data_IF_768096997922
#
_entry.id   IF_768096997922
#
_cell.length_a   1.000
_cell.length_b   1.000
_cell.length_c   1.000
_cell.angle_alpha   90.00
_cell.angle_beta   90.00
_cell.angle_gamma   90.00
#
_symmetry.space_group_name_H-M   'P 1'
#
loop_
_entity.id
_entity.type
_entity.pdbx_description
1 polymer ?
#
# COMPACT_ATOMS: atom_id res chain seq x y z
N UNK A 1 17.93 -13.25 57.94
CA UNK A 1 16.79 -13.19 58.74
C UNK A 1 16.89 -12.19 59.12
N UNK A 2 15.57 -11.26 60.21
CA UNK A 2 14.66 -9.90 60.05
C UNK A 2 13.76 -9.62 59.30
N UNK A 3 12.73 -9.41 58.45
CA UNK A 3 11.89 -9.19 59.71
C UNK A 3 12.18 -7.36 60.76
N UNK A 4 10.79 -6.40 61.13
CA UNK A 4 9.53 -6.22 60.65
C UNK A 4 9.73 -4.82 60.34
N UNK A 5 8.38 -3.86 60.48
CA UNK A 5 7.80 -2.84 59.57
C UNK A 5 7.72 -1.43 60.37
N UNK A 6 7.92 -0.53 59.52
CA UNK A 6 7.37 0.96 60.44
C UNK A 6 6.08 1.34 59.40
N UNK A 7 4.85 0.98 59.77
CA UNK A 7 3.46 2.04 59.66
C UNK A 7 4.18 3.17 59.96
N UNK A 8 3.86 4.43 59.53
CA UNK A 8 3.34 5.74 59.77
C UNK A 8 2.08 6.33 58.85
N UNK A 9 0.95 6.41 59.92
CA UNK A 9 -0.09 7.09 59.30
C UNK A 9 -0.11 8.57 59.74
N UNK A 10 0.14 9.84 58.54
CA UNK A 10 -0.45 10.84 58.78
C UNK A 10 -1.66 11.11 58.05
N UNK A 11 -2.90 11.40 58.93
CA UNK A 11 -3.87 11.90 58.09
C UNK A 11 -3.58 13.81 58.51
N UNK A 12 -4.10 14.09 57.69
CA UNK A 12 -3.80 16.10 58.20
C UNK A 12 -5.22 16.22 56.66
N UNK A 13 -6.44 16.92 56.91
CA UNK A 13 -7.43 17.24 55.81
C UNK A 13 -7.13 18.75 55.69
N UNK A 14 -7.70 19.24 54.58
CA UNK A 14 -7.62 20.55 53.97
C UNK A 14 -7.92 20.57 52.40
N UNK A 15 -9.06 21.10 52.25
CA UNK A 15 -9.75 20.87 51.12
C UNK A 15 -9.41 22.74 50.40
N UNK A 16 -8.99 22.65 49.18
CA UNK A 16 -10.05 23.40 48.04
C UNK A 16 -9.01 23.14 46.91
N UNK A 17 -10.24 22.92 45.92
CA UNK A 17 -10.58 23.41 44.28
C UNK A 17 -9.00 22.73 43.19
N UNK A 18 -9.45 22.00 42.66
CA UNK A 18 -8.29 22.00 41.36
C UNK A 18 -8.11 21.31 40.22
N UNK A 19 -9.32 19.89 40.46
CA UNK A 19 -8.81 18.92 39.76
C UNK A 19 -8.62 19.29 38.11
N UNK A 20 -7.32 19.49 38.07
CA UNK A 20 -7.33 19.99 36.59
C UNK A 20 -6.76 18.48 35.91
N UNK A 21 -7.74 18.03 35.91
CA UNK A 21 -7.81 16.55 34.63
C UNK A 21 -6.93 17.26 33.57
N UNK A 22 -5.65 16.41 33.01
CA UNK A 22 -5.51 16.34 31.64
C UNK A 22 -6.72 15.98 30.62
N UNK A 23 -6.77 17.62 30.21
CA UNK A 23 -8.05 17.10 29.08
C UNK A 23 -7.13 15.86 28.22
N UNK A 24 -8.17 15.11 27.49
CA UNK A 24 -7.69 14.16 26.98
C UNK A 24 -7.32 15.11 25.50
N UNK A 25 -5.88 15.50 24.82
CA UNK A 25 -5.72 15.88 23.78
C UNK A 25 -6.91 15.49 22.76
N UNK A 26 -7.68 15.99 22.26
CA UNK A 26 -8.21 15.86 21.05
C UNK A 26 -6.93 15.77 19.99
N UNK A 27 -7.05 14.28 19.42
CA UNK A 27 -6.25 13.93 18.71
C UNK A 27 -6.80 14.66 17.43
N UNK A 28 -6.35 15.91 17.20
CA UNK A 28 -6.66 16.51 15.85
C UNK A 28 -6.66 15.53 14.89
N UNK A 29 -7.99 15.67 14.13
CA UNK A 29 -8.06 14.96 13.09
C UNK A 29 -7.06 14.76 11.83
N UNK A 30 -6.61 13.81 12.17
CA UNK A 30 -5.02 13.57 11.16
C UNK A 30 -5.95 13.18 9.91
N UNK A 31 -5.53 13.72 8.58
CA UNK A 31 -6.52 13.60 7.93
C UNK A 31 -6.95 12.16 7.17
N UNK A 32 -8.12 11.95 7.79
CA UNK A 32 -8.52 9.92 7.61
C UNK A 32 -8.21 9.61 5.96
N UNK A 33 -7.29 9.20 5.38
CA UNK A 33 -6.88 8.27 4.07
C UNK A 33 -8.24 8.42 3.46
N UNK A 34 -8.51 8.76 2.58
CA UNK A 34 -9.89 8.20 1.81
C UNK A 34 -9.63 6.74 1.64
N UNK A 35 -10.08 5.76 2.81
CA UNK A 35 -9.89 4.73 2.97
C UNK A 35 -10.86 4.65 1.55
N UNK A 36 -9.92 3.94 0.15
CA UNK A 36 -10.78 3.60 -0.72
C UNK A 36 -11.43 2.05 -0.19
N UNK A 37 -12.78 2.24 -0.43
CA UNK A 37 -13.66 1.29 0.61
C UNK A 37 -12.78 -0.08 0.73
N UNK A 38 -12.59 -0.78 1.36
CA UNK A 38 -11.96 -1.99 1.34
C UNK A 38 -12.87 -2.73 0.77
N UNK A 39 -11.69 -3.22 -0.48
CA UNK A 39 -12.25 -4.22 -1.63
C UNK A 39 -12.37 -3.61 -2.83
N UNK A 40 -12.06 -2.55 -3.21
CA UNK A 40 -12.35 -1.22 -4.17
C UNK A 40 -10.79 -1.02 -4.82
N UNK A 41 -10.55 -1.41 -5.77
CA UNK A 41 -8.97 -1.09 -6.53
C UNK A 41 -9.30 0.02 -6.83
N UNK A 42 -7.91 0.92 -6.66
CA UNK A 42 -7.43 2.30 -7.39
C UNK A 42 -6.71 2.38 -8.86
N UNK A 43 -6.74 0.76 -9.25
CA UNK A 43 -6.86 0.48 -10.71
C UNK A 43 -7.94 0.05 -11.63
N UNK A 44 -8.47 0.51 -12.31
CA UNK A 44 -9.24 0.76 -13.43
C UNK A 44 -8.32 -0.51 -14.00
N UNK A 45 -7.82 0.21 -14.95
CA UNK A 45 -6.61 0.07 -15.49
C UNK A 45 -5.32 0.19 -15.73
N UNK A 46 -4.35 -0.48 -16.01
CA UNK A 46 -3.10 0.27 -16.25
C UNK A 46 -2.34 -0.68 -17.57
N UNK A 47 -1.65 -0.17 -18.34
CA UNK A 47 -0.63 -0.58 -18.87
C UNK A 47 0.47 0.35 -18.60
N UNK A 48 1.59 -0.63 -18.89
CA UNK A 48 3.38 -0.44 -18.21
C UNK A 48 4.50 -1.16 -18.82
N UNK A 49 5.75 -0.84 -19.07
CA UNK A 49 6.79 -1.55 -19.04
C UNK A 49 7.70 -0.83 -19.34
N UNK A 50 9.12 -1.86 -20.01
CA UNK A 50 10.32 -0.97 -19.98
C UNK A 50 10.61 -1.93 -21.92
N UNK A 51 11.94 -2.17 -21.88
CA UNK A 51 12.40 -2.29 -23.17
C UNK A 51 12.43 -3.91 -23.05
N UNK A 52 11.68 -4.51 -23.73
CA UNK A 52 11.11 -6.07 -24.26
C UNK A 52 10.39 -6.56 -23.49
N UNK A 53 9.91 -5.36 -22.55
CA UNK A 53 8.57 -6.24 -21.98
C UNK A 53 7.52 -5.67 -21.83
N UNK A 54 6.13 -5.94 -21.32
CA UNK A 54 4.70 -5.14 -21.20
C UNK A 54 4.37 -5.53 -19.90
N UNK A 55 3.45 -5.41 -19.36
CA UNK A 55 2.18 -5.64 -18.05
C UNK A 55 1.06 -4.73 -18.63
N UNK A 56 -0.58 -5.74 -18.49
CA UNK A 56 -1.33 -4.76 -18.87
C UNK A 56 -1.99 -5.19 -17.50
N UNK A 57 -2.86 -4.61 -17.18
CA UNK A 57 -3.77 -4.95 -15.69
C UNK A 57 -5.47 -4.23 -16.32
N UNK A 58 -6.11 -5.17 -15.67
CA UNK A 58 -7.60 -4.55 -16.33
C UNK A 58 -8.47 -5.16 -14.59
N UNK A 59 -9.04 -4.23 -14.06
CA UNK A 59 -10.08 -4.77 -13.15
C UNK A 59 -11.00 -5.08 -13.32
N UNK A 60 -11.59 -6.29 -13.09
CA UNK A 60 -12.73 -7.29 -13.12
C UNK A 60 -13.68 -6.83 -11.64
N UNK A 61 -13.53 -5.86 -10.70
CA UNK A 61 -14.40 -5.67 -10.10
C UNK A 61 -13.63 -6.28 -8.48
N UNK A 62 -14.55 -5.54 -7.26
CA UNK A 62 -14.22 -6.27 -6.28
C UNK A 62 -12.90 -6.08 -5.82
N UNK A 63 -11.78 -5.16 -6.46
CA UNK A 63 -10.11 -5.53 -6.21
C UNK A 63 -9.38 -6.39 -6.90
N UNK A 64 -10.23 -7.45 -7.56
CA UNK A 64 -9.82 -8.40 -8.61
C UNK A 64 -9.34 -7.76 -9.71
N UNK A 65 -8.27 -8.14 -10.76
CA UNK A 65 -7.79 -7.67 -12.12
C UNK A 65 -7.08 -9.17 -12.71
N UNK A 66 -7.66 -8.70 -14.22
CA UNK A 66 -7.49 -9.96 -14.89
C UNK A 66 -5.86 -9.09 -14.81
N UNK A 67 -4.56 -9.86 -15.55
CA UNK A 67 -3.74 -9.62 -16.23
C UNK A 67 -2.76 -10.37 -16.76
N UNK A 68 -1.60 -9.83 -17.90
CA UNK A 68 -0.74 -10.58 -18.79
C UNK A 68 0.46 -9.29 -18.85
N UNK A 69 1.21 -10.36 -18.66
CA UNK A 69 2.91 -9.69 -18.65
C UNK A 69 3.37 -10.54 -19.57
N UNK A 70 3.77 -9.59 -20.95
CA UNK A 70 4.74 -10.03 -21.99
C UNK A 70 5.94 -9.84 -21.86
N UNK A 71 6.97 -11.05 -22.07
CA UNK A 71 8.34 -10.64 -22.01
C UNK A 71 9.30 -11.60 -22.67
N UNK A 72 10.00 -11.26 -23.74
CA UNK A 72 11.24 -12.32 -24.49
C UNK A 72 10.22 -13.44 -25.09
N UNK A 73 8.73 -12.77 -25.55
CA UNK A 73 8.44 -13.57 -26.68
C UNK A 73 7.12 -14.71 -25.96
N UNK A 74 7.48 -14.67 -24.78
CA UNK A 74 6.22 -15.37 -23.76
C UNK A 74 5.18 -14.29 -23.34
N UNK A 75 3.93 -14.99 -22.90
CA UNK A 75 3.24 -14.12 -22.44
C UNK A 75 2.81 -15.05 -21.07
N UNK A 76 2.59 -14.06 -19.81
CA UNK A 76 2.11 -14.72 -18.46
C UNK A 76 0.82 -14.37 -18.35
N UNK A 77 -0.42 -14.81 -18.65
CA UNK A 77 -1.64 -14.22 -17.91
C UNK A 77 -1.85 -14.98 -16.65
N UNK A 78 -2.48 -14.35 -15.80
CA UNK A 78 -3.34 -14.73 -14.34
C UNK A 78 -4.26 -13.55 -13.77
N UNK A 79 -4.38 -13.44 -12.53
CA UNK A 79 -5.27 -12.76 -12.14
C UNK A 79 -4.14 -11.97 -10.53
N UNK A 80 -4.82 -10.35 -10.36
CA UNK A 80 -4.27 -9.68 -9.28
C UNK A 80 -5.38 -9.36 -8.16
N UNK A 81 -4.86 -9.41 -7.43
CA UNK A 81 -5.77 -8.92 -6.18
C UNK A 81 -5.35 -7.42 -5.08
N UNK A 82 -6.08 -6.43 -5.25
CA UNK A 82 -5.81 -5.53 -4.67
C UNK A 82 -5.85 -5.93 -2.66
N UNK A 83 -5.09 -6.05 -2.23
CA UNK A 83 -5.80 -6.54 -0.88
C UNK A 83 -6.28 -4.95 0.12
N UNK A 84 -6.02 -3.83 -0.62
CA UNK A 84 -6.15 -2.97 0.45
C UNK A 84 -4.67 -2.09 0.41
N UNK A 85 -4.52 -0.91 1.23
CA UNK A 85 -3.04 -0.51 1.15
C UNK A 85 -2.58 -0.66 2.39
N UNK A 86 -1.43 -1.20 1.87
CA UNK A 86 -0.25 -1.32 3.07
C UNK A 86 -0.52 -0.16 4.19
N UNK A 87 -0.59 -0.52 5.56
CA UNK A 87 -0.83 0.78 6.78
C UNK A 87 0.53 1.09 6.95
N UNK A 88 1.82 1.31 6.47
CA UNK A 88 2.66 2.18 6.83
C UNK A 88 3.44 2.68 5.08
N UNK A 89 2.82 2.20 3.81
CA UNK A 89 2.92 2.54 2.80
C UNK A 89 2.18 3.94 2.49
N UNK A 90 2.78 5.08 1.73
CA UNK A 90 2.56 6.22 1.16
C UNK A 90 1.64 5.90 -0.29
N UNK A 91 0.60 6.82 -0.39
CA UNK A 91 -0.88 6.42 -0.59
C UNK A 91 -0.59 6.54 -2.55
N UNK A 92 0.27 6.70 -2.59
CA UNK A 92 0.91 7.12 -4.47
C UNK A 92 0.79 5.34 -4.69
N UNK A 93 1.41 4.86 -3.48
CA UNK A 93 1.90 3.02 -3.64
C UNK A 93 0.86 2.22 -3.78
N UNK A 94 0.33 1.62 -4.78
CA UNK A 94 -0.87 0.29 -5.64
C UNK A 94 0.22 -1.01 -5.38
N UNK A 95 -0.47 -2.59 -4.62
CA UNK A 95 0.33 -3.45 -4.54
C UNK A 95 -0.99 -3.79 -4.52
N UNK A 96 -0.51 -4.95 -6.00
CA UNK A 96 -1.02 -6.12 -6.48
C UNK A 96 -0.56 -7.29 -6.14
N UNK A 97 -1.31 -8.55 -5.55
CA UNK A 97 -0.55 -9.86 -5.40
C UNK A 97 -1.51 -10.68 -6.29
N UNK A 98 -0.64 -11.79 -6.68
CA UNK A 98 -1.64 -12.95 -7.26
C UNK A 98 -0.67 -13.85 -7.66
N UNK A 99 -1.15 -14.22 -9.07
CA UNK A 99 -0.15 -15.06 -10.11
C UNK A 99 -0.53 -14.43 -11.66
N UNK A 100 0.68 -14.89 -11.44
CA UNK A 100 0.97 -14.82 -13.50
C UNK A 100 1.81 -15.98 -14.40
N UNK A 101 0.97 -16.92 -14.99
CA UNK A 101 1.34 -17.83 -15.84
C UNK A 101 1.75 -19.07 -14.71
N UNK A 102 0.70 -19.20 -13.56
CA UNK A 102 0.66 -19.90 -12.48
C UNK A 102 2.03 -19.70 -11.65
N UNK A 103 2.99 -18.48 -11.42
CA UNK A 103 4.01 -17.97 -10.82
C UNK A 103 3.45 -17.11 -9.68
N UNK A 104 3.53 -17.61 -8.40
CA UNK A 104 3.21 -15.85 -7.43
C UNK A 104 3.87 -14.69 -8.19
N UNK A 105 3.33 -13.63 -8.01
CA UNK A 105 3.44 -12.19 -8.51
C UNK A 105 2.99 -11.03 -7.93
N UNK A 106 4.06 -10.12 -7.44
CA UNK A 106 3.83 -8.95 -6.73
C UNK A 106 4.33 -7.79 -7.92
N UNK A 107 2.92 -6.89 -8.15
CA UNK A 107 3.39 -6.17 -9.22
C UNK A 107 3.00 -4.57 -8.24
N UNK A 108 3.62 -3.78 -8.06
CA UNK A 108 3.64 -2.44 -7.53
C UNK A 108 4.13 -1.08 -8.73
N UNK A 109 3.00 -0.36 -8.56
CA UNK A 109 2.53 0.63 -9.00
C UNK A 109 2.27 2.36 -8.32
N UNK A 110 3.40 2.88 -8.53
CA UNK A 110 3.19 4.33 -7.85
C UNK A 110 2.82 5.75 -8.64
N UNK A 111 2.31 6.12 -8.21
CA UNK A 111 1.80 7.04 -8.99
C UNK A 111 3.20 8.35 -8.42
N UNK A 112 3.76 8.22 -9.40
CA UNK A 112 4.79 9.38 -9.62
C UNK A 112 5.16 9.77 -11.21
N UNK A 113 6.31 10.96 -11.42
CA UNK A 113 6.58 11.07 -12.44
C UNK A 113 7.48 10.05 -13.04
N UNK A 114 7.35 9.39 -14.60
CA UNK A 114 8.34 8.36 -14.71
C UNK A 114 8.93 8.60 -16.22
N UNK A 115 9.97 8.45 -16.08
CA UNK A 115 10.04 8.82 -17.84
C UNK A 115 10.74 7.37 -18.45
N UNK A 116 10.24 7.07 -19.58
CA UNK A 116 10.27 5.90 -20.59
C UNK A 116 11.94 5.84 -20.84
N UNK A 117 12.20 4.62 -21.37
CA UNK A 117 13.72 4.44 -22.42
C UNK A 117 13.12 5.65 -23.44
N UNK A 118 11.93 5.63 -24.28
CA UNK A 118 11.64 6.31 -25.28
C UNK A 118 11.77 7.94 -25.13
N UNK A 119 12.02 8.24 -23.71
CA UNK A 119 12.23 9.69 -23.11
C UNK A 119 10.68 10.53 -23.05
N UNK A 120 9.75 9.85 -23.52
CA UNK A 120 8.34 10.14 -23.08
C UNK A 120 7.74 9.71 -21.16
N UNK A 121 7.34 10.86 -20.88
CA UNK A 121 6.94 11.53 -19.61
C UNK A 121 5.92 10.27 -19.26
N UNK A 122 5.50 9.31 -18.11
CA UNK A 122 4.11 8.84 -17.95
C UNK A 122 4.01 9.46 -16.56
N UNK A 123 2.71 9.48 -15.49
CA UNK A 123 2.74 9.74 -14.74
C UNK A 123 2.61 8.60 -13.60
N UNK A 124 2.97 7.09 -14.11
CA UNK A 124 3.09 6.02 -13.05
C UNK A 124 4.46 5.19 -13.78
N UNK A 125 5.33 4.69 -12.27
CA UNK A 125 6.17 3.74 -12.14
C UNK A 125 6.04 2.31 -12.23
N UNK A 126 6.00 1.40 -12.45
CA UNK A 126 5.74 -0.17 -12.11
C UNK A 126 6.89 -0.78 -12.07
N UNK A 127 7.32 -1.80 -10.87
CA UNK A 127 7.71 -3.10 -10.82
C UNK A 127 7.06 -4.33 -10.77
N UNK A 128 7.42 -5.38 -11.57
CA UNK A 128 6.39 -6.56 -11.50
C UNK A 128 8.02 -7.90 -10.95
N UNK A 129 7.53 -8.19 -10.09
CA UNK A 129 8.42 -9.82 -9.16
C UNK A 129 7.49 -10.59 -9.73
N UNK A 130 7.98 -11.36 -10.08
CA UNK A 130 7.41 -13.38 -10.04
C UNK A 130 8.49 -13.89 -9.51
N UNK A 131 8.46 -14.91 -8.89
CA UNK A 131 8.77 -15.83 -8.30
C UNK A 131 9.94 -16.47 -9.26
N UNK A 132 11.25 -16.74 -9.43
CA UNK A 132 11.76 -17.35 -10.17
C UNK A 132 12.38 -16.27 -11.04
N UNK A 133 11.84 -15.36 -11.24
CA UNK A 133 12.31 -14.86 -12.61
C UNK A 133 12.94 -13.26 -12.44
N UNK A 134 13.55 -12.11 -13.36
CA UNK A 134 14.41 -11.39 -13.27
C UNK A 134 12.90 -10.24 -12.71
N UNK A 135 13.18 -9.49 -11.62
CA UNK A 135 12.63 -8.21 -11.57
C UNK A 135 12.30 -7.46 -12.73
N UNK A 136 11.39 -7.14 -12.79
CA UNK A 136 10.83 -5.62 -14.27
C UNK A 136 10.73 -4.74 -13.48
N UNK A 137 11.34 -3.53 -14.29
CA UNK A 137 11.30 -2.13 -13.55
C UNK A 137 10.68 -0.88 -15.24
N UNK A 138 9.71 -0.18 -15.00
CA UNK A 138 9.10 0.60 -16.10
C UNK A 138 8.36 1.80 -15.30
N UNK A 139 7.93 2.08 -16.79
CA UNK A 139 6.97 3.07 -16.48
C UNK A 139 5.33 3.02 -17.20
N UNK A 140 4.23 3.54 -16.99
CA UNK A 140 2.72 2.78 -17.20
C UNK A 140 1.84 4.56 -17.19
N UNK A 141 0.44 3.86 -17.70
CA UNK A 141 -0.43 4.64 -17.44
C UNK A 141 -1.78 4.10 -16.72
N UNK A 142 -1.83 4.74 -15.72
CA UNK A 142 -3.11 4.43 -14.92
C UNK A 142 -4.28 5.11 -16.17
N UNK A 143 -5.22 3.83 -16.63
CA UNK A 143 -6.28 4.41 -17.33
C UNK A 143 -7.22 5.41 -16.32
N UNK A 144 -7.97 6.23 -16.59
CA UNK A 144 -9.00 6.82 -16.06
C UNK A 144 -10.24 7.00 -17.00
N UNK A 145 -11.14 6.27 -16.41
CA UNK A 145 -12.76 6.00 -17.43
C UNK A 145 -13.38 7.30 -16.44
#
# INVERSE_FOLDING_TARGET
MTMRPIAVAVLLTGLLAGCATPAPKTVADEPRHPSIAAGVSPVPAFTGGGAGWRIEITSTGQGNHDASLSAEGRTHKGTLRYPGQPADAPSSLIVLNGELGRQPAIVEIKRESCRNAEGVDTLASVQVTMEGQPQRRGCGHLAVY
#
